data_IF_840517245744
#
_entry.id   IF_840517245744
#
_cell.length_a   1.000
_cell.length_b   1.000
_cell.length_c   1.000
_cell.angle_alpha   90.00
_cell.angle_beta   90.00
_cell.angle_gamma   90.00
#
_symmetry.space_group_name_H-M   'P 1'
#
loop_
_entity.id
_entity.type
_entity.pdbx_description
1 polymer ?
#
# COMPACT_ATOMS: atom_id res chain seq x y z
N UNK A 1 4.69 -17.01 12.81
CA UNK A 1 3.40 -15.97 12.26
C UNK A 1 2.02 -16.32 12.19
N UNK A 2 1.31 -14.85 12.64
CA UNK A 2 -0.04 -14.64 13.00
C UNK A 2 -1.01 -15.15 12.15
N UNK A 3 -1.44 -15.94 11.25
CA UNK A 3 -2.06 -16.10 10.32
C UNK A 3 -3.90 -15.62 10.50
N UNK A 4 -3.94 -14.23 10.77
CA UNK A 4 -5.54 -13.62 11.32
C UNK A 4 -6.30 -14.46 10.02
N UNK A 5 -7.05 -15.42 10.48
CA UNK A 5 -8.86 -16.25 10.51
C UNK A 5 -9.73 -15.47 10.98
N UNK A 6 -10.24 -15.25 9.99
CA UNK A 6 -12.29 -14.95 10.82
C UNK A 6 -12.38 -15.70 11.33
N UNK A 7 -13.12 -16.48 13.01
CA UNK A 7 -13.79 -17.86 13.05
C UNK A 7 -15.08 -17.62 11.38
N UNK A 8 -14.85 -19.09 11.19
CA UNK A 8 -16.01 -19.30 10.52
C UNK A 8 -15.95 -18.36 8.60
N UNK A 9 -14.90 -17.86 8.33
CA UNK A 9 -14.65 -17.63 6.96
C UNK A 9 -14.98 -19.04 5.72
N UNK A 10 -15.00 -19.60 4.79
CA UNK A 10 -15.20 -20.57 3.67
C UNK A 10 -14.36 -19.89 2.62
N UNK A 11 -13.63 -18.28 2.79
CA UNK A 11 -13.37 -18.16 2.01
C UNK A 11 -11.67 -18.40 1.80
N UNK A 12 -11.19 -19.02 0.47
CA UNK A 12 -10.23 -19.58 -0.24
C UNK A 12 -9.04 -18.90 0.51
N UNK A 13 -8.28 -19.72 1.34
CA UNK A 13 -7.23 -18.93 2.03
C UNK A 13 -6.14 -18.47 0.79
N UNK A 14 -5.81 -16.87 0.85
CA UNK A 14 -5.26 -16.63 -0.15
C UNK A 14 -3.50 -17.55 -0.52
N UNK A 15 -3.99 -18.27 -1.74
CA UNK A 15 -2.49 -19.42 -1.72
C UNK A 15 -1.18 -18.46 -2.13
N UNK A 16 -1.44 -16.96 -2.62
CA UNK A 16 -0.49 -16.71 -3.33
C UNK A 16 0.03 -15.37 -2.06
N UNK A 17 1.19 -15.35 -0.92
CA UNK A 17 1.55 -14.29 -0.50
C UNK A 17 2.71 -13.95 -1.92
N UNK A 18 2.19 -13.12 -2.62
CA UNK A 18 4.07 -12.70 -3.31
C UNK A 18 4.82 -12.54 -2.39
N UNK A 19 5.73 -13.55 -2.72
CA UNK A 19 7.00 -13.12 -2.08
C UNK A 19 8.27 -12.35 -2.36
N UNK A 20 8.14 -11.88 -3.42
CA UNK A 20 8.70 -10.41 -3.66
C UNK A 20 7.90 -8.87 -3.34
N UNK A 21 7.09 -9.02 -2.82
CA UNK A 21 6.19 -7.47 -2.87
C UNK A 21 4.71 -8.24 -1.60
N UNK A 22 5.49 -7.65 -0.11
CA UNK A 22 4.74 -7.90 1.24
C UNK A 22 3.67 -6.69 0.98
N UNK A 23 3.67 -5.95 0.25
CA UNK A 23 2.99 -4.60 0.64
C UNK A 23 1.74 -5.21 -0.56
N UNK A 24 1.94 -6.05 -1.21
CA UNK A 24 0.73 -6.41 -2.15
C UNK A 24 -0.31 -7.19 -1.01
N UNK A 25 0.06 -7.74 -0.13
CA UNK A 25 -0.91 -8.44 1.21
C UNK A 25 -1.52 -7.71 1.67
N UNK A 26 -1.26 -6.38 1.73
CA UNK A 26 -2.33 -5.08 2.85
C UNK A 26 -3.09 -4.11 1.85
N UNK A 27 -2.25 -4.31 0.74
CA UNK A 27 -3.48 -3.51 -0.23
C UNK A 27 -4.69 -4.49 -0.82
N UNK A 28 -4.04 -5.48 -1.52
CA UNK A 28 -5.34 -6.47 -2.00
C UNK A 28 -6.03 -7.32 -1.17
N UNK A 29 -6.39 -6.87 -0.15
CA UNK A 29 -7.07 -6.98 1.13
C UNK A 29 -8.67 -8.08 0.88
N UNK A 30 -8.72 -7.38 -0.21
CA UNK A 30 -10.23 -7.44 -0.63
C UNK A 30 -10.16 -9.26 -1.45
N UNK A 31 -10.92 -10.29 -1.22
CA UNK A 31 -11.63 -11.52 -1.30
C UNK A 31 -12.03 -11.59 -2.82
N UNK A 32 -12.50 -10.30 -3.67
CA UNK A 32 -12.61 -9.95 -4.90
C UNK A 32 -11.68 -9.80 -5.92
N UNK A 33 -11.14 -11.12 -6.74
CA UNK A 33 -9.64 -10.59 -7.35
C UNK A 33 -10.12 -9.72 -8.47
N UNK A 34 -11.27 -9.42 -8.71
CA UNK A 34 -11.72 -8.43 -9.92
C UNK A 34 -11.11 -6.63 -8.89
N UNK A 35 -11.06 -6.29 -7.93
CA UNK A 35 -10.62 -5.46 -7.38
C UNK A 35 -9.40 -5.37 -6.69
N UNK A 36 -8.60 -6.73 -7.12
CA UNK A 36 -6.94 -6.33 -6.53
C UNK A 36 -5.96 -6.05 -7.88
N UNK A 37 -4.62 -5.56 -7.41
CA UNK A 37 -4.28 -4.11 -8.52
C UNK A 37 -3.11 -5.59 -8.41
N UNK A 38 -2.61 -5.30 -9.24
CA UNK A 38 -0.69 -5.99 -10.15
C UNK A 38 0.02 -4.91 -9.51
N UNK A 39 1.17 -5.40 -9.45
CA UNK A 39 2.63 -4.14 -9.35
C UNK A 39 2.51 -3.77 -10.10
N UNK A 40 2.45 -3.67 -11.05
CA UNK A 40 2.70 -2.19 -12.34
C UNK A 40 1.47 -1.47 -12.28
N UNK A 41 0.62 -1.53 -11.80
CA UNK A 41 -0.60 -0.96 -11.44
C UNK A 41 -0.20 -0.17 -9.81
N UNK A 42 0.10 -0.77 -9.13
CA UNK A 42 0.65 -0.26 -8.32
C UNK A 42 1.77 0.81 -8.27
N UNK A 43 2.54 0.53 -8.96
CA UNK A 43 3.55 1.43 -9.41
C UNK A 43 3.23 2.80 -10.00
N UNK A 44 2.22 2.61 -10.87
CA UNK A 44 1.38 3.55 -11.61
C UNK A 44 0.92 4.61 -11.39
N UNK A 45 0.25 3.86 -9.90
CA UNK A 45 -0.71 4.67 -8.98
C UNK A 45 0.26 5.63 -7.34
N UNK A 46 1.59 5.05 -7.38
CA UNK A 46 2.37 5.49 -6.74
C UNK A 46 3.73 6.64 -7.35
N UNK A 47 3.59 6.18 -8.51
CA UNK A 47 4.39 7.13 -9.08
C UNK A 47 3.31 8.78 -9.76
N UNK A 48 2.06 8.57 -9.85
CA UNK A 48 0.94 9.49 -10.22
C UNK A 48 -0.06 9.46 -9.40
N UNK A 49 -0.54 10.45 -8.55
CA UNK A 49 -1.81 10.66 -7.73
C UNK A 49 -2.64 10.31 -8.43
N UNK A 50 -4.00 9.24 -8.33
CA UNK A 50 -5.08 8.57 -9.54
C UNK A 50 -6.32 8.40 -8.64
N UNK A 51 -7.17 9.03 -8.72
CA UNK A 51 -8.60 9.37 -7.69
C UNK A 51 -9.17 8.48 -7.09
N UNK A 52 -9.53 7.41 -8.68
CA UNK A 52 -9.84 6.08 -8.24
C UNK A 52 -9.53 5.08 -7.66
N UNK A 53 -7.89 5.19 -7.30
CA UNK A 53 -7.59 4.42 -6.56
C UNK A 53 -7.18 5.07 -4.60
N UNK A 54 -8.15 6.14 -4.56
CA UNK A 54 -8.16 6.71 -3.09
C UNK A 54 -7.96 5.10 -2.07
N UNK A 55 -8.79 4.17 -2.28
CA UNK A 55 -9.36 3.13 -1.29
C UNK A 55 -7.63 2.22 -0.99
N UNK A 56 -7.06 2.48 -1.78
CA UNK A 56 -5.61 1.63 -1.91
C UNK A 56 -4.52 2.61 -1.24
N UNK A 57 -4.36 4.05 -1.18
CA UNK A 57 -3.78 4.59 -0.79
C UNK A 57 -3.74 4.92 0.63
N UNK A 58 -5.35 4.69 1.37
CA UNK A 58 -5.85 4.87 2.53
C UNK A 58 -5.32 3.18 3.17
N UNK A 59 -5.22 2.27 2.54
CA UNK A 59 -4.64 1.16 3.12
C UNK A 59 -3.18 1.20 3.33
N UNK A 60 -2.41 1.87 2.57
CA UNK A 60 -1.03 2.30 2.15
C UNK A 60 -0.82 2.85 3.39
N UNK A 61 -0.94 4.04 3.55
CA UNK A 61 -0.93 4.96 5.08
C UNK A 61 -1.23 4.48 6.25
N UNK A 62 -2.77 3.69 6.02
CA UNK A 62 -2.95 3.56 7.65
C UNK A 62 -2.61 2.11 7.95
N UNK A 63 -2.87 1.21 7.12
CA UNK A 63 -2.54 -0.25 7.34
C UNK A 63 -1.54 -1.29 7.05
N UNK A 64 -0.52 -0.33 6.01
CA UNK A 64 0.71 -1.07 5.91
C UNK A 64 1.70 -0.52 6.64
N UNK A 65 2.69 -2.06 7.21
CA UNK A 65 3.96 -1.05 7.95
C UNK A 65 4.61 -0.15 7.31
N UNK A 66 5.38 0.81 7.85
CA UNK A 66 6.34 1.56 6.74
C UNK A 66 7.32 0.80 6.13
N UNK A 67 8.05 0.25 6.71
CA UNK A 67 9.08 -0.65 6.62
C UNK A 67 9.14 -1.63 4.91
N UNK A 68 7.73 -2.08 5.34
CA UNK A 68 7.33 -2.84 4.22
C UNK A 68 6.97 -1.63 3.05
N UNK A 69 6.85 -0.41 2.77
CA UNK A 69 6.46 0.89 2.04
C UNK A 69 7.90 1.24 1.24
N UNK A 70 8.31 1.45 2.27
CA UNK A 70 9.99 1.79 2.35
C UNK A 70 10.50 0.52 1.20
N UNK A 71 10.44 -0.47 1.84
CA UNK A 71 11.11 -1.37 1.16
C UNK A 71 10.60 -1.80 -0.43
N UNK A 72 9.75 -1.44 -0.47
CA UNK A 72 8.99 -1.56 -2.06
C UNK A 72 9.25 -0.41 -3.03
N UNK A 73 9.07 0.94 -2.31
CA UNK A 73 9.92 2.21 -2.83
C UNK A 73 11.27 1.71 -3.81
N UNK A 74 12.49 1.28 -2.55
CA UNK A 74 13.47 1.03 -2.98
C UNK A 74 13.43 -0.50 -3.87
N UNK A 75 12.66 -1.16 -4.08
CA UNK A 75 12.65 -2.27 -5.03
C UNK A 75 12.57 -1.78 -6.67
N UNK A 76 11.67 -1.21 -6.07
CA UNK A 76 10.72 -0.56 -8.04
C UNK A 76 11.43 0.94 -8.30
N UNK A 77 12.29 1.44 -7.83
CA UNK A 77 12.93 2.25 -7.98
C UNK A 77 11.90 3.78 -8.04
N UNK A 78 11.12 4.07 -7.02
CA UNK A 78 9.79 4.94 -6.87
C UNK A 78 10.53 5.91 -5.98
N UNK A 79 10.31 7.14 -6.46
CA UNK A 79 10.71 8.58 -6.15
C UNK A 79 9.55 8.68 -4.34
N UNK A 80 10.45 8.84 -3.11
CA UNK A 80 9.48 8.88 -1.84
C UNK A 80 8.71 10.13 -2.22
N UNK A 81 9.53 11.73 -3.12
CA UNK A 81 8.52 12.95 -3.03
C UNK A 81 6.99 12.15 -3.88
N UNK A 82 6.72 11.55 -4.18
CA UNK A 82 5.48 11.18 -5.12
C UNK A 82 4.74 10.79 -3.72
N UNK A 83 5.02 9.94 -3.34
CA UNK A 83 4.33 9.60 -2.50
C UNK A 83 4.03 10.45 -1.02
N UNK A 84 5.24 11.36 -0.94
CA UNK A 84 4.50 12.83 -0.37
C UNK A 84 3.93 13.40 -0.98
N UNK A 85 3.82 13.55 -2.14
CA UNK A 85 2.77 14.77 -2.79
C UNK A 85 1.00 14.18 -2.66
N UNK A 86 1.02 12.45 -2.99
CA UNK A 86 -0.14 11.88 -2.42
C UNK A 86 -0.31 11.99 -1.01
N UNK A 87 0.10 11.62 -0.08
CA UNK A 87 -0.36 11.66 1.21
C UNK A 87 -0.97 13.45 1.57
N UNK A 88 -0.11 14.13 1.29
CA UNK A 88 -0.36 15.27 1.20
C UNK A 88 -1.55 16.58 0.55
N UNK A 89 -1.78 15.64 -0.46
CA UNK A 89 -3.02 15.68 -1.32
C UNK A 89 -3.69 14.95 -0.44
N UNK A 90 -4.31 14.08 0.15
CA UNK A 90 -5.20 13.28 0.68
C UNK A 90 -5.73 13.66 1.97
N UNK A 91 -4.21 14.07 3.13
CA UNK A 91 -4.39 15.18 4.27
C UNK A 91 -5.51 16.37 3.29
N UNK A 92 -4.81 17.18 2.68
CA UNK A 92 -5.41 18.56 2.48
C UNK A 92 -7.12 18.06 1.80
N UNK A 93 -7.14 16.47 1.35
CA UNK A 93 -9.10 16.75 1.15
C UNK A 93 -9.09 15.99 2.34
N UNK A 94 -9.06 16.29 3.51
CA UNK A 94 -9.54 15.76 5.09
C UNK A 94 -9.73 14.61 4.92
N UNK A 95 -9.07 13.42 4.76
CA UNK A 95 -8.99 12.07 5.07
C UNK A 95 -7.49 11.64 6.04
N UNK A 96 -8.55 10.92 7.14
CA UNK A 96 -8.13 10.55 8.31
C UNK A 96 -6.43 9.55 8.06
N UNK A 97 -5.23 10.25 8.04
CA UNK A 97 -4.45 9.20 7.79
C UNK A 97 -3.72 9.23 8.93
N UNK A 98 -2.90 7.90 9.36
CA UNK A 98 -1.66 7.94 10.52
C UNK A 98 -0.75 8.62 10.05
N UNK A 99 -0.50 9.58 11.10
CA UNK A 99 1.05 10.09 10.71
C UNK A 99 2.13 9.27 10.11
N UNK A 100 2.71 9.70 9.00
CA UNK A 100 3.47 9.72 8.13
C UNK A 100 4.92 10.24 7.82
N UNK A 101 6.15 9.72 8.70
CA UNK A 101 7.21 10.47 8.53
C UNK A 101 7.76 10.25 7.28
N UNK A 102 8.43 11.15 5.85
CA UNK A 102 9.11 10.78 5.35
C UNK A 102 10.94 11.53 5.28
N UNK A 103 11.21 11.61 6.95
CA UNK A 103 12.41 11.47 7.55
C UNK A 103 13.60 10.40 7.14
N UNK A 104 12.83 9.74 6.59
CA UNK A 104 14.47 8.15 6.43
C UNK A 104 14.90 8.36 5.00
N UNK A 105 14.44 9.54 4.20
CA UNK A 105 15.17 9.73 2.55
C UNK A 105 15.96 10.52 2.75
N UNK A 106 16.68 11.24 3.51
CA UNK A 106 17.83 11.99 3.86
C UNK A 106 18.33 11.99 4.46
N UNK A 107 19.53 10.92 3.59
CA UNK A 107 20.91 10.46 3.80
C UNK A 107 21.38 10.69 2.47
N UNK A 108 21.84 11.92 2.64
CA UNK A 108 23.33 12.28 1.54
C UNK A 108 24.24 12.99 2.72
#
# INVERSE_FOLDING_TARGET
MLQYRRRNSNAPTPTVTSTLHPIMTYINWSYNKNRQIDKETLKSILSEFKEDYTHIYLRLFNETPKRIINSFLEQEDLDPASLEQIYTTLSCRGFDLRSFSFSLFMKN
#
